data_IF_345738004998
#
_entry.id   IF_345738004998
#
_cell.length_a   1.000
_cell.length_b   1.000
_cell.length_c   1.000
_cell.angle_alpha   90.00
_cell.angle_beta   90.00
_cell.angle_gamma   90.00
#
_symmetry.space_group_name_H-M   'P 1'
#
loop_
_entity.id
_entity.type
_entity.pdbx_description
1 polymer ?
#
# COMPACT_ATOMS: atom_id res chain seq x y z
N UNK A 1 1.52 -6.40 -30.94
CA UNK A 1 0.99 -5.40 -30.16
C UNK A 1 0.68 -4.19 -31.74
N UNK A 2 -1.03 -4.47 -31.71
CA UNK A 2 -2.06 -3.72 -32.71
C UNK A 2 -2.42 -2.45 -31.89
N UNK A 3 -2.30 -1.37 -32.32
CA UNK A 3 -3.42 -0.04 -31.93
C UNK A 3 -4.70 -0.70 -32.63
N UNK A 4 -5.25 -0.62 -31.77
CA UNK A 4 -7.02 -0.25 -32.23
C UNK A 4 -7.58 1.34 -31.70
N UNK A 5 -8.32 2.02 -32.83
CA UNK A 5 -9.33 2.61 -32.32
C UNK A 5 -10.46 2.10 -32.03
N UNK A 6 -11.39 2.37 -30.65
CA UNK A 6 -12.74 1.93 -30.71
C UNK A 6 -13.39 3.09 -30.06
N UNK A 7 -14.99 2.94 -30.60
CA UNK A 7 -15.95 3.96 -30.50
C UNK A 7 -15.95 4.58 -29.04
N UNK A 8 -14.82 4.28 -27.63
CA UNK A 8 -15.15 4.82 -26.34
C UNK A 8 -13.66 5.06 -26.23
N UNK A 9 -12.80 5.08 -27.16
CA UNK A 9 -11.32 5.05 -26.60
C UNK A 9 -10.35 4.22 -26.89
N UNK A 10 -8.61 4.50 -26.77
CA UNK A 10 -7.71 3.33 -27.46
C UNK A 10 -7.89 2.67 -26.74
N UNK A 11 -7.54 1.62 -27.84
CA UNK A 11 -7.36 0.47 -27.26
C UNK A 11 -6.25 -0.60 -28.07
N UNK A 12 -5.84 -1.88 -27.53
CA UNK A 12 -4.70 -2.38 -28.22
C UNK A 12 -5.42 -3.75 -28.12
N UNK A 13 -4.68 -4.16 -29.26
CA UNK A 13 -5.08 -6.13 -29.29
C UNK A 13 -3.70 -6.76 -29.01
N UNK A 14 -3.51 -7.55 -28.37
CA UNK A 14 -2.10 -8.09 -27.89
C UNK A 14 -2.27 -9.72 -28.48
N UNK A 15 -1.90 -9.52 -29.83
CA UNK A 15 -1.64 -10.90 -29.97
C UNK A 15 -0.34 -12.08 -29.49
N UNK A 16 -0.66 -13.05 -29.07
CA UNK A 16 0.43 -13.84 -28.76
C UNK A 16 0.29 -15.31 -29.33
N UNK A 17 1.53 -15.64 -30.50
CA UNK A 17 1.59 -16.75 -31.23
C UNK A 17 2.33 -17.81 -30.67
N UNK A 18 1.33 -18.89 -29.87
CA UNK A 18 2.01 -20.07 -29.44
C UNK A 18 2.53 -21.08 -30.57
N UNK A 19 3.91 -21.01 -30.50
CA UNK A 19 4.51 -22.07 -31.55
C UNK A 19 5.17 -23.07 -31.02
N UNK A 20 4.82 -23.70 -29.45
CA UNK A 20 5.40 -24.66 -28.86
C UNK A 20 4.93 -26.11 -28.71
N UNK A 21 5.88 -27.47 -28.58
CA UNK A 21 5.19 -28.39 -28.99
C UNK A 21 4.65 -28.62 -27.52
N UNK A 22 4.34 -28.10 -26.42
CA UNK A 22 4.00 -28.26 -25.55
C UNK A 22 3.00 -26.93 -24.86
N UNK A 23 1.45 -26.95 -24.86
CA UNK A 23 0.59 -25.96 -24.62
C UNK A 23 1.39 -25.69 -23.10
N UNK A 24 1.51 -24.08 -22.66
CA UNK A 24 2.40 -24.23 -21.12
C UNK A 24 0.86 -23.56 -20.39
N UNK A 25 0.51 -24.13 -19.53
CA UNK A 25 -0.62 -24.69 -18.38
C UNK A 25 -1.26 -23.05 -17.83
N UNK A 26 0.30 -22.39 -17.70
CA UNK A 26 0.14 -20.90 -17.11
C UNK A 26 -0.01 -19.73 -18.58
N UNK A 27 -0.42 -20.06 -19.17
CA UNK A 27 -0.92 -18.95 -20.64
C UNK A 27 -1.82 -18.01 -20.39
N UNK A 28 -2.63 -18.34 -19.66
CA UNK A 28 -3.89 -17.27 -19.41
C UNK A 28 -3.45 -16.19 -18.38
N UNK A 29 -2.25 -16.60 -17.58
CA UNK A 29 -1.50 -16.03 -16.28
C UNK A 29 -0.72 -14.90 -17.32
N UNK A 30 0.20 -15.03 -18.27
CA UNK A 30 0.99 -15.02 -19.14
C UNK A 30 0.46 -13.24 -20.08
N UNK A 31 -0.52 -13.94 -20.62
CA UNK A 31 -1.35 -13.12 -21.49
C UNK A 31 -1.66 -11.69 -20.48
N UNK A 32 -2.25 -12.36 -19.20
CA UNK A 32 -2.27 -11.14 -18.82
C UNK A 32 -1.66 -10.26 -17.89
N UNK A 33 -0.40 -10.81 -17.63
CA UNK A 33 0.69 -9.92 -17.31
C UNK A 33 1.15 -8.79 -18.42
N UNK A 34 1.25 -9.56 -19.98
CA UNK A 34 1.58 -8.74 -21.24
C UNK A 34 0.28 -7.36 -20.72
N UNK A 35 -1.09 -7.61 -20.85
CA UNK A 35 -2.17 -7.27 -20.65
C UNK A 35 -1.55 -6.00 -19.68
N UNK A 36 -1.32 -5.66 -18.57
CA UNK A 36 -1.27 -5.48 -17.87
C UNK A 36 0.13 -4.29 -17.55
N UNK A 37 1.37 -4.98 -18.48
CA UNK A 37 2.62 -4.20 -18.89
C UNK A 37 2.68 -3.01 -20.39
N UNK A 38 1.42 -3.70 -20.82
CA UNK A 38 0.96 -3.19 -22.13
C UNK A 38 -0.08 -1.31 -21.66
N UNK A 39 -1.04 -1.82 -20.68
CA UNK A 39 -1.68 -0.70 -19.57
C UNK A 39 -0.74 0.43 -19.29
N UNK A 40 0.28 0.04 -18.47
CA UNK A 40 1.51 0.47 -17.84
C UNK A 40 2.16 0.98 -18.74
N UNK A 41 2.69 0.51 -19.87
CA UNK A 41 3.41 1.69 -20.83
C UNK A 41 2.47 3.01 -21.31
N UNK A 42 1.62 2.62 -21.82
CA UNK A 42 0.11 3.16 -22.32
C UNK A 42 0.17 4.50 -21.41
N UNK A 43 0.40 4.62 -19.75
CA UNK A 43 -0.07 5.34 -18.91
C UNK A 43 1.18 6.29 -18.80
N UNK A 44 2.70 5.31 -19.08
CA UNK A 44 4.06 5.57 -18.93
C UNK A 44 4.12 7.06 -20.15
N UNK A 45 3.41 7.00 -21.51
CA UNK A 45 3.26 7.65 -22.49
C UNK A 45 2.59 8.85 -22.04
N UNK A 46 2.15 8.83 -20.88
CA UNK A 46 1.45 10.59 -20.60
C UNK A 46 -0.06 10.20 -20.84
N UNK A 47 -0.50 9.51 -20.78
CA UNK A 47 -2.23 8.77 -20.87
C UNK A 47 -2.76 8.87 -19.46
N UNK A 48 -4.18 9.34 -18.83
CA UNK A 48 -4.72 9.54 -18.22
C UNK A 48 -5.27 8.12 -17.37
N UNK A 49 -5.87 7.38 -18.22
CA UNK A 49 -6.68 6.36 -18.29
C UNK A 49 -6.31 4.86 -18.64
N UNK A 50 -6.68 4.28 -18.35
CA UNK A 50 -5.87 2.91 -19.15
C UNK A 50 -6.90 2.43 -20.55
N UNK A 51 -5.86 1.99 -21.12
CA UNK A 51 -6.46 1.72 -22.99
C UNK A 51 -7.07 0.16 -22.49
N UNK A 52 -7.90 -0.28 -23.21
CA UNK A 52 -8.62 -1.94 -23.54
C UNK A 52 -7.51 -2.21 -23.92
N UNK A 53 -7.08 -3.35 -23.49
CA UNK A 53 -6.01 -4.78 -24.02
C UNK A 53 -6.72 -6.03 -24.38
N UNK A 54 -7.39 -6.52 -25.33
CA UNK A 54 -7.11 -8.10 -25.90
C UNK A 54 -6.51 -8.57 -25.75
N UNK A 55 -6.19 -9.32 -24.93
CA UNK A 55 -4.74 -10.43 -25.35
C UNK A 55 -5.85 -11.48 -25.73
N UNK A 56 -4.69 -12.16 -27.35
CA UNK A 56 -5.44 -13.19 -27.93
C UNK A 56 -4.26 -14.47 -27.68
N UNK A 57 -4.62 -15.77 -27.65
CA UNK A 57 -3.41 -16.84 -27.99
C UNK A 57 -4.10 -16.98 -29.16
N UNK A 58 -2.99 -17.14 -30.21
CA UNK A 58 -3.08 -17.71 -31.46
C UNK A 58 -2.19 -19.43 -31.41
N UNK A 59 -3.18 -20.69 -30.94
CA UNK A 59 -2.68 -21.75 -30.44
C UNK A 59 -2.57 -22.79 -31.95
N UNK A 60 -1.00 -23.20 -32.48
CA UNK A 60 -0.88 -24.50 -33.18
C UNK A 60 0.27 -25.50 -32.37
N UNK A 61 -0.50 -26.07 -31.62
CA UNK A 61 0.45 -26.91 -31.23
C UNK A 61 -0.38 -28.32 -31.53
N UNK A 62 0.87 -29.25 -31.81
CA UNK A 62 0.18 -30.78 -31.69
C UNK A 62 -0.83 -31.47 -30.44
N UNK A 63 -0.85 -30.68 -29.41
CA UNK A 63 -2.17 -30.91 -28.87
C UNK A 63 -3.75 -30.26 -28.91
N UNK A 64 -4.43 -30.89 -29.36
CA UNK A 64 -5.82 -30.48 -30.23
C UNK A 64 -6.98 -31.32 -29.04
N UNK A 65 -7.98 -30.21 -28.98
CA UNK A 65 -7.97 -28.75 -28.30
C UNK A 65 -6.85 -28.39 -27.48
N UNK A 66 -6.94 -26.92 -27.18
CA UNK A 66 -6.31 -26.33 -26.38
C UNK A 66 -6.76 -26.87 -24.96
N UNK A 67 -5.17 -27.47 -24.28
CA UNK A 67 -5.89 -28.07 -22.80
C UNK A 67 -6.22 -27.53 -21.77
N UNK A 68 -5.68 -25.96 -21.84
CA UNK A 68 -5.96 -25.58 -20.60
C UNK A 68 -6.80 -24.69 -20.45
N UNK A 69 -7.21 -24.18 -19.12
CA UNK A 69 -8.38 -23.08 -19.04
C UNK A 69 -7.78 -21.34 -19.56
N UNK A 70 -8.21 -20.77 -20.52
CA UNK A 70 -7.80 -19.16 -20.70
C UNK A 70 -8.42 -18.36 -19.59
N UNK A 71 -8.66 -18.82 -18.15
CA UNK A 71 -9.38 -17.91 -17.50
C UNK A 71 -8.02 -17.85 -16.78
N UNK A 72 -7.46 -16.82 -16.40
CA UNK A 72 -6.17 -16.65 -15.36
C UNK A 72 -6.44 -16.98 -14.21
N UNK A 73 -7.88 -16.93 -13.62
CA UNK A 73 -8.37 -17.01 -12.23
C UNK A 73 -8.39 -18.29 -11.92
N UNK A 74 -8.22 -19.38 -12.84
CA UNK A 74 -8.53 -21.15 -12.99
C UNK A 74 -6.44 -21.82 -12.27
N UNK A 75 -5.64 -20.51 -12.59
CA UNK A 75 -4.72 -21.13 -12.20
C UNK A 75 -4.32 -21.15 -10.46
N UNK A 76 -4.94 -20.42 -9.94
CA UNK A 76 -4.77 -20.57 -8.63
C UNK A 76 -4.97 -21.59 -7.81
N UNK A 77 -4.43 -21.76 -6.47
CA UNK A 77 -4.90 -23.33 -5.73
C UNK A 77 -6.42 -23.04 -5.58
N UNK A 78 -6.70 -21.97 -5.17
CA UNK A 78 -8.34 -21.76 -4.63
C UNK A 78 -8.92 -20.61 -5.68
N UNK A 79 -9.10 -21.32 -6.95
CA UNK A 79 -9.78 -20.50 -7.86
C UNK A 79 -11.30 -19.68 -7.72
N UNK A 80 -11.89 -20.16 -6.38
CA UNK A 80 -13.72 -19.65 -5.93
C UNK A 80 -12.76 -17.85 -4.94
N UNK A 81 -11.88 -18.23 -3.93
CA UNK A 81 -10.90 -17.33 -3.26
C UNK A 81 -10.49 -15.93 -4.48
N UNK A 82 -10.08 -16.69 -5.47
CA UNK A 82 -9.29 -15.75 -6.53
C UNK A 82 -10.29 -15.01 -7.36
N UNK A 83 -11.34 -15.58 -7.44
CA UNK A 83 -12.85 -14.60 -8.15
C UNK A 83 -13.10 -13.90 -7.16
N UNK A 84 -13.40 -14.12 -6.14
CA UNK A 84 -13.97 -13.28 -5.38
C UNK A 84 -12.77 -11.79 -4.78
N UNK A 85 -11.39 -11.89 -5.04
CA UNK A 85 -10.59 -11.24 -4.89
C UNK A 85 -10.16 -10.17 -5.97
N UNK A 86 -10.60 -10.74 -7.53
CA UNK A 86 -9.51 -10.13 -8.58
C UNK A 86 -10.82 -10.02 -9.17
N UNK A 87 -12.41 -10.36 -9.33
CA UNK A 87 -13.10 -9.71 -10.20
C UNK A 87 -14.25 -8.39 -9.43
N UNK A 88 -14.11 -8.09 -8.81
CA UNK A 88 -14.68 -7.16 -7.48
C UNK A 88 -13.88 -5.88 -7.74
N UNK A 89 -14.31 -5.00 -6.96
CA UNK A 89 -13.31 -3.86 -5.84
C UNK A 89 -11.95 -4.80 -5.26
N UNK A 90 -11.09 -4.05 -4.92
CA UNK A 90 -10.32 -4.11 -4.08
C UNK A 90 -10.84 -4.06 -2.64
N UNK A 91 -10.82 -4.72 -1.02
CA UNK A 91 -11.04 -3.81 0.21
C UNK A 91 -10.08 -2.71 0.72
N UNK A 92 -10.89 -1.61 0.86
CA UNK A 92 -9.94 -0.17 1.12
C UNK A 92 -10.34 -0.46 3.01
N UNK A 93 -9.34 -0.28 3.14
CA UNK A 93 -8.99 0.37 4.76
C UNK A 93 -9.32 1.90 5.16
N UNK A 94 -9.72 2.54 4.75
CA UNK A 94 -9.89 3.84 5.22
C UNK A 94 -9.54 4.36 6.54
N UNK A 95 -8.49 4.59 6.81
CA UNK A 95 -8.33 5.19 8.55
C UNK A 95 -9.03 6.60 8.26
N UNK A 96 -9.00 7.14 7.62
CA UNK A 96 -9.49 8.66 7.92
C UNK A 96 -10.85 8.83 8.46
N UNK A 97 -12.09 8.38 8.37
CA UNK A 97 -13.41 7.80 8.49
C UNK A 97 -13.15 6.83 9.94
N UNK A 98 -12.52 6.18 10.40
CA UNK A 98 -12.47 5.34 11.23
C UNK A 98 -12.57 6.15 12.41
N UNK A 99 -13.95 5.75 13.81
CA UNK A 99 -13.68 6.87 15.53
C UNK A 99 -12.24 6.25 15.84
N UNK A 100 -11.57 7.10 16.19
CA UNK A 100 -10.96 6.97 17.38
C UNK A 100 -10.64 5.86 18.60
N UNK A 101 -12.15 5.88 19.01
CA UNK A 101 -11.90 4.89 19.60
C UNK A 101 -12.16 3.49 18.94
N UNK A 102 -12.25 2.81 17.94
CA UNK A 102 -12.27 2.18 17.36
C UNK A 102 -10.85 1.74 16.75
N UNK A 103 -10.02 2.48 16.76
CA UNK A 103 -8.44 2.37 16.37
C UNK A 103 -7.98 2.36 17.83
N UNK A 104 -8.20 2.73 19.24
CA UNK A 104 -7.49 2.22 20.21
C UNK A 104 -7.92 0.92 20.37
N UNK A 105 -8.71 0.61 20.07
CA UNK A 105 -8.77 -1.44 20.14
C UNK A 105 -7.94 -2.25 19.44
N UNK A 106 -7.13 -1.53 18.62
CA UNK A 106 -6.16 -2.31 17.55
C UNK A 106 -4.83 -2.74 18.23
N UNK A 107 -4.79 -2.66 19.76
CA UNK A 107 -3.55 -3.01 20.37
C UNK A 107 -2.50 -2.28 19.89
N UNK A 108 -1.46 -3.09 19.76
CA UNK A 108 0.38 -2.34 19.36
C UNK A 108 0.31 -1.70 17.84
N UNK A 109 -0.91 -1.88 16.94
CA UNK A 109 -1.18 -0.46 15.78
C UNK A 109 -2.07 0.52 15.98
N UNK A 110 -2.79 0.43 17.38
CA UNK A 110 -3.40 1.49 17.38
C UNK A 110 -2.68 3.27 17.36
N UNK A 111 -1.41 3.37 18.02
CA UNK A 111 -0.58 4.24 17.98
C UNK A 111 -0.26 4.81 16.87
N UNK A 112 0.08 3.87 16.07
CA UNK A 112 1.05 4.33 14.66
C UNK A 112 -0.49 4.48 13.84
N UNK A 113 -1.59 4.11 13.53
CA UNK A 113 -2.53 4.49 12.66
C UNK A 113 -3.56 5.54 13.08
N UNK A 114 -3.33 6.12 14.94
CA UNK A 114 -4.18 7.42 15.22
C UNK A 114 -2.99 8.51 14.72
N UNK A 115 -1.37 8.27 14.87
CA UNK A 115 -0.69 8.77 14.32
C UNK A 115 -1.11 9.73 12.67
N UNK A 116 -1.17 7.93 12.06
CA UNK A 116 -1.33 8.53 10.45
C UNK A 116 -2.60 9.10 10.28
N UNK A 117 -3.30 8.75 10.89
CA UNK A 117 -5.02 9.39 10.70
C UNK A 117 -5.10 11.17 11.08
N UNK A 118 -4.07 11.25 12.23
CA UNK A 118 -4.11 12.86 12.74
C UNK A 118 -2.93 13.77 12.47
N UNK A 119 -1.60 12.91 12.16
CA UNK A 119 -0.42 13.80 11.52
C UNK A 119 -0.40 15.00 10.70
N UNK A 120 -1.85 14.85 9.52
CA UNK A 120 -1.81 16.43 8.73
C UNK A 120 -3.02 16.88 9.33
N UNK A 121 -4.10 16.39 9.95
CA UNK A 121 -5.47 16.97 10.64
C UNK A 121 -4.60 18.51 11.80
N UNK A 122 -4.11 18.23 12.09
CA UNK A 122 -2.88 19.49 12.72
C UNK A 122 -3.99 19.36 14.37
N UNK A 123 -4.30 18.57 14.52
CA UNK A 123 -5.03 18.46 15.97
C UNK A 123 -4.04 17.42 17.33
N UNK A 124 -2.92 17.93 17.25
CA UNK A 124 -2.32 17.16 18.18
C UNK A 124 -2.16 17.01 19.45
N UNK A 125 -2.84 17.78 20.21
CA UNK A 125 -3.48 18.05 21.48
C UNK A 125 -4.16 16.71 22.10
N UNK A 126 -5.26 16.42 21.25
CA UNK A 126 -6.25 15.38 21.14
C UNK A 126 -5.54 14.34 21.21
N UNK A 127 -4.28 14.14 20.25
CA UNK A 127 -3.50 12.52 20.10
C UNK A 127 -2.28 12.37 21.21
N UNK A 128 -2.32 13.55 22.11
CA UNK A 128 -1.11 13.34 23.45
C UNK A 128 -1.76 12.66 24.43
N UNK A 129 -3.28 12.66 24.28
CA UNK A 129 -4.15 12.43 25.77
C UNK A 129 -4.04 10.68 24.78
N UNK A 130 -4.66 10.27 23.97
CA UNK A 130 -4.63 9.14 23.14
C UNK A 130 -3.18 8.48 23.03
N UNK A 131 -2.50 8.84 22.85
CA UNK A 131 -0.74 8.17 22.75
C UNK A 131 -0.57 7.79 24.46
N UNK A 132 -0.87 9.12 24.85
CA UNK A 132 -0.60 8.66 26.36
C UNK A 132 -0.93 7.42 27.59
N UNK A 133 -1.96 7.36 26.93
CA UNK A 133 -2.88 5.97 27.04
C UNK A 133 -2.56 4.57 26.59
N UNK A 134 -2.42 4.99 25.47
CA UNK A 134 -1.85 3.65 24.80
C UNK A 134 -0.39 3.18 24.69
N UNK A 135 0.40 4.40 25.35
CA UNK A 135 1.80 3.66 25.68
C UNK A 135 1.72 3.57 26.92
N UNK A 136 1.30 3.69 27.88
CA UNK A 136 0.86 2.84 29.16
C UNK A 136 0.37 1.60 29.74
N UNK A 137 -0.02 1.39 28.19
CA UNK A 137 -1.05 0.22 28.45
C UNK A 137 -0.04 -1.10 28.21
N UNK A 138 1.60 -0.71 28.26
CA UNK A 138 2.87 -1.86 27.82
C UNK A 138 2.43 -2.15 26.65
N UNK A 139 1.52 -1.78 25.61
CA UNK A 139 1.45 -2.84 24.44
C UNK A 139 2.58 -2.48 22.82
N UNK A 140 3.55 -1.70 23.60
CA UNK A 140 4.40 -1.30 22.39
C UNK A 140 5.99 -1.43 22.74
N UNK A 141 6.92 -2.10 22.81
CA UNK A 141 7.97 -2.23 22.31
C UNK A 141 8.94 -0.57 22.22
N UNK A 142 10.07 -0.49 23.00
CA UNK A 142 11.19 0.40 22.70
C UNK A 142 11.32 0.81 20.74
N UNK A 143 11.77 -1.06 20.10
CA UNK A 143 11.53 -0.56 18.31
C UNK A 143 9.99 0.09 18.29
N UNK A 144 9.37 -0.29 18.57
CA UNK A 144 8.01 0.22 17.89
C UNK A 144 7.64 1.54 18.06
N UNK A 145 8.44 2.19 19.34
CA UNK A 145 8.19 4.10 19.58
C UNK A 145 9.16 4.42 18.73
N UNK A 146 10.15 3.74 18.62
CA UNK A 146 11.10 4.84 17.87
C UNK A 146 10.83 4.56 16.18
N UNK A 147 10.27 3.64 16.25
CA UNK A 147 9.19 3.26 14.27
C UNK A 147 8.28 4.68 14.48
N UNK A 148 7.48 4.83 15.71
CA UNK A 148 6.47 5.83 15.41
C UNK A 148 7.10 7.24 15.95
N UNK A 149 8.14 7.47 16.92
CA UNK A 149 8.68 8.80 16.29
C UNK A 149 9.47 9.64 15.42
N UNK A 150 9.98 8.38 14.52
CA UNK A 150 10.79 8.06 13.03
C UNK A 150 9.34 8.85 12.09
N UNK A 151 8.60 8.03 12.18
CA UNK A 151 7.13 8.49 10.93
C UNK A 151 6.98 10.58 11.34
N UNK A 152 6.54 10.41 12.97
CA UNK A 152 6.06 11.51 13.33
C UNK A 152 7.19 12.41 12.73
N UNK A 153 8.33 12.44 12.97
CA UNK A 153 9.22 13.62 13.05
C UNK A 153 9.62 13.99 11.30
N UNK A 154 9.13 12.56 10.54
CA UNK A 154 9.42 12.68 8.82
C UNK A 154 7.90 13.20 8.00
N UNK A 155 6.72 13.11 8.93
CA UNK A 155 5.99 13.33 8.20
C UNK A 155 4.80 14.32 8.37
N UNK A 156 4.86 14.57 10.04
CA UNK A 156 4.10 16.28 10.81
C UNK A 156 5.04 17.44 10.85
N UNK A 157 4.61 18.31 11.33
CA UNK A 157 5.02 19.67 11.64
C UNK A 157 5.97 19.45 12.51
N UNK A 158 6.88 20.36 12.66
CA UNK A 158 8.31 19.99 13.95
C UNK A 158 8.02 20.73 14.92
N UNK A 159 7.45 21.49 14.47
CA UNK A 159 7.12 22.36 16.20
C UNK A 159 5.92 21.20 16.92
N UNK A 160 4.54 21.27 16.63
CA UNK A 160 3.67 19.63 16.91
C UNK A 160 4.47 18.55 17.12
N UNK A 161 5.17 18.05 16.46
CA UNK A 161 5.80 16.96 16.97
C UNK A 161 6.67 17.12 18.19
N UNK A 162 7.73 18.28 17.81
CA UNK A 162 8.05 18.56 19.01
C UNK A 162 7.42 18.72 20.37
N UNK A 163 6.67 19.13 20.39
CA UNK A 163 5.89 19.25 21.73
C UNK A 163 4.76 17.96 21.89
N UNK A 164 4.31 17.49 21.02
CA UNK A 164 3.93 16.29 21.60
C UNK A 164 5.24 14.94 21.94
N UNK A 165 5.87 15.05 21.18
CA UNK A 165 7.13 14.12 22.34
C UNK A 165 7.42 14.71 23.53
N UNK A 166 7.94 16.00 23.99
CA UNK A 166 8.23 16.04 24.85
C UNK A 166 6.82 16.05 26.24
N UNK A 167 5.82 16.32 25.92
CA UNK A 167 4.56 15.65 26.47
C UNK A 167 4.21 14.55 26.50
N UNK A 168 4.47 14.16 25.59
CA UNK A 168 4.46 12.03 26.37
C UNK A 168 5.61 11.36 27.10
N UNK A 169 6.65 11.99 27.07
CA UNK A 169 8.02 11.94 27.74
C UNK A 169 7.46 11.99 29.36
N UNK A 170 6.92 13.16 29.16
CA UNK A 170 6.54 13.54 30.53
C UNK A 170 5.45 12.83 31.27
N UNK A 171 4.44 11.99 30.49
CA UNK A 171 3.20 11.43 30.80
C UNK A 171 3.90 10.08 31.08
N UNK A 172 4.50 9.49 30.38
CA UNK A 172 4.85 8.12 30.15
C UNK A 172 6.40 7.98 30.72
N UNK A 173 6.49 7.69 31.88
CA UNK A 173 8.01 7.64 32.87
C UNK A 173 8.25 6.77 32.38
N UNK A 174 7.93 5.45 31.75
CA UNK A 174 8.72 4.18 31.54
C UNK A 174 9.85 4.13 30.39
N UNK A 175 8.68 5.14 29.43
CA UNK A 175 9.38 5.23 27.84
C UNK A 175 10.50 6.32 27.76
N UNK A 176 10.38 7.37 29.21
CA UNK A 176 10.24 9.12 28.62
C UNK A 176 11.75 8.88 28.30
N UNK A 177 12.68 8.62 29.30
CA UNK A 177 14.32 8.53 28.42
C UNK A 177 14.31 8.37 26.83
N UNK A 178 13.89 7.30 27.10
CA UNK A 178 13.83 6.93 24.86
C UNK A 178 13.19 7.88 24.11
N UNK A 179 11.65 8.61 24.61
CA UNK A 179 10.89 9.63 23.95
C UNK A 179 12.03 10.86 24.04
N UNK A 180 12.81 11.49 24.85
CA UNK A 180 13.37 12.46 25.41
C UNK A 180 15.04 11.78 24.33
N UNK A 181 15.70 11.00 24.28
CA UNK A 181 16.39 10.98 23.43
C UNK A 181 16.17 11.14 22.29
N UNK A 182 15.08 9.86 21.49
CA UNK A 182 14.87 10.15 20.28
C UNK A 182 14.33 11.71 19.63
N UNK A 183 13.66 12.72 20.60
CA UNK A 183 13.52 14.44 20.10
C UNK A 183 14.65 14.81 20.03
N UNK A 184 15.73 14.57 21.04
CA UNK A 184 16.89 15.82 20.90
C UNK A 184 18.05 14.71 20.15
N UNK A 185 17.44 13.83 19.28
CA UNK A 185 18.51 13.54 18.36
C UNK A 185 18.27 14.09 16.93
N UNK A 186 16.27 13.62 16.71
CA UNK A 186 15.99 14.31 15.80
C UNK A 186 15.98 15.39 15.29
N UNK A 187 15.74 16.69 16.51
CA UNK A 187 16.34 18.33 16.68
C UNK A 187 17.74 18.39 16.18
N UNK A 188 19.01 17.87 16.28
CA UNK A 188 20.19 17.87 16.23
C UNK A 188 20.70 17.66 14.50
N UNK A 189 19.90 16.44 14.48
CA UNK A 189 19.81 16.32 12.18
C UNK A 189 18.81 17.32 11.67
N UNK A 190 17.94 17.54 12.73
CA UNK A 190 16.54 18.97 11.92
C UNK A 190 17.60 20.11 11.41
N UNK A 191 18.69 20.18 12.36
CA UNK A 191 19.61 21.44 12.95
C UNK A 191 20.94 21.18 11.56
N UNK A 192 21.05 20.29 11.21
CA UNK A 192 21.90 20.15 10.37
C UNK A 192 21.93 20.35 9.20
N UNK A 193 20.08 19.63 8.59
CA UNK A 193 19.96 19.68 7.59
C UNK A 193 19.17 21.31 6.84
N UNK A 194 19.05 22.43 8.20
CA UNK A 194 18.73 23.45 8.08
C UNK A 194 19.58 24.42 8.06
N UNK A 195 20.83 24.12 7.57
CA UNK A 195 22.26 24.60 7.54
C UNK A 195 22.75 25.11 6.53
N UNK A 196 22.28 24.10 5.00
CA UNK A 196 22.20 23.99 3.95
C UNK A 196 21.23 24.87 3.14
#
# INVERSE_FOLDING_TARGET
LYSLETTRGAGYVHVLIEHQSAPDKLMAFRLMRYAVAAMQRHLESGHKTLPLVIPILFYQGRRSPYPWSMRWLDNFADPETARQLYSGAFPLVDITVLPDDDIMQHRSMAALTLVQKHIRQRDMAQLLDKLTHLLLLEQMSGQQITVLVNYMAQAGDAEDTRTLLYGLAQRVPQHGGLLMTLAETWLAEGMEKGVQ
#
